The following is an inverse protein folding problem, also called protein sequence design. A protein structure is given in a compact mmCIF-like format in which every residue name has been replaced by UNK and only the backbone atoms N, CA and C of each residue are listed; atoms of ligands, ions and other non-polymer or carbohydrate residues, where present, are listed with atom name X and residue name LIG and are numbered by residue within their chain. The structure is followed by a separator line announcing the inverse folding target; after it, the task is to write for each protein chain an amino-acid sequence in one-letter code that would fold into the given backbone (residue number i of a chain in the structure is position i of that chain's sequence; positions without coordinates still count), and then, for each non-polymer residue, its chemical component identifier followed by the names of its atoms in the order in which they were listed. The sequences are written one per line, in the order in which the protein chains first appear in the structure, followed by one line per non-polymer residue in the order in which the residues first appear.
data_IF_321200238584
#
_entry.id   IF_321200238584
#
_cell.length_a   1.000
_cell.length_b   1.000
_cell.length_c   1.000
_cell.angle_alpha   90.00
_cell.angle_beta   90.00
_cell.angle_gamma   90.00
#
_symmetry.space_group_name_H-M   'P 1'
#
loop_
_entity.id
_entity.type
_entity.pdbx_description
1 polymer ?
#
# COMPACT_ATOMS: atom_id res chain seq x y z
N UNK A 1 -3.36 -21.04 -7.87
CA UNK A 1 -3.79 -19.17 -7.42
C UNK A 1 -5.04 -18.75 -8.25
N UNK A 2 -5.64 -19.19 -9.14
CA UNK A 2 -6.89 -18.66 -9.97
C UNK A 2 -7.88 -18.91 -9.43
N UNK A 3 -7.64 -20.51 -8.80
CA UNK A 3 -9.08 -20.87 -7.86
C UNK A 3 -8.73 -19.80 -6.54
N UNK A 4 -7.86 -19.58 -6.07
CA UNK A 4 -7.81 -18.34 -5.00
C UNK A 4 -8.91 -17.11 -5.23
N UNK A 5 -8.26 -16.56 -6.15
CA UNK A 5 -8.57 -15.44 -6.85
C UNK A 5 -10.04 -15.64 -6.53
N UNK A 6 -10.55 -16.46 -7.28
CA UNK A 6 -12.13 -16.38 -7.59
C UNK A 6 -13.23 -17.15 -6.46
N UNK A 7 -12.31 -17.55 -5.38
CA UNK A 7 -12.78 -18.43 -3.83
C UNK A 7 -13.58 -16.80 -3.25
N UNK A 8 -14.68 -17.95 -2.51
CA UNK A 8 -15.28 -17.01 -1.48
C UNK A 8 -14.51 -16.49 -0.25
N UNK A 9 -13.48 -17.47 -0.41
CA UNK A 9 -12.52 -17.04 1.10
C UNK A 9 -11.39 -15.35 0.51
N UNK A 10 -11.21 -15.47 -0.77
CA UNK A 10 -10.65 -14.92 -1.06
C UNK A 10 -11.63 -12.82 -1.23
N UNK A 11 -12.76 -13.48 -1.75
CA UNK A 11 -13.29 -11.80 -1.83
C UNK A 11 -13.60 -11.52 -0.38
N UNK A 12 -14.13 -12.35 0.89
CA UNK A 12 -13.83 -12.25 2.12
C UNK A 12 -13.14 -11.72 2.72
N UNK A 13 -12.11 -12.13 2.37
CA UNK A 13 -9.87 -11.33 2.84
C UNK A 13 -10.31 -9.53 2.59
N UNK A 14 -10.28 -10.22 1.33
CA UNK A 14 -10.50 -8.68 0.84
C UNK A 14 -11.14 -7.43 1.27
N UNK A 15 -12.99 -7.93 1.22
CA UNK A 15 -13.60 -7.05 2.03
C UNK A 15 -13.23 -7.00 3.68
N UNK A 16 -13.00 -7.96 3.97
CA UNK A 16 -12.29 -7.83 5.63
C UNK A 16 -10.99 -6.88 5.29
N UNK A 17 -10.11 -6.84 4.74
CA UNK A 17 -9.12 -6.00 4.78
C UNK A 17 -9.73 -4.40 4.83
N UNK A 18 -10.44 -4.00 3.35
CA UNK A 18 -10.95 -2.83 3.46
C UNK A 18 -12.03 -2.61 4.71
N UNK A 19 -12.30 -2.96 5.19
CA UNK A 19 -13.04 -2.73 6.62
C UNK A 19 -11.95 -2.67 7.77
N UNK A 20 -11.58 -3.25 7.77
CA UNK A 20 -9.55 -2.57 8.51
C UNK A 20 -9.13 -1.67 8.29
N UNK A 21 -9.44 -1.43 7.01
CA UNK A 21 -8.78 0.50 6.35
C UNK A 21 -9.45 1.36 7.41
N UNK A 22 -11.09 1.12 7.35
CA UNK A 22 -12.45 1.46 8.00
C UNK A 22 -11.91 1.96 9.04
N UNK A 23 -12.19 0.94 9.87
CA UNK A 23 -12.01 0.30 11.28
C UNK A 23 -10.12 1.35 12.12
N UNK A 24 -9.32 1.35 11.62
CA UNK A 24 -8.52 2.00 12.33
C UNK A 24 -8.24 3.43 11.74
N UNK A 25 -8.18 3.50 10.48
CA UNK A 25 -8.13 4.95 10.31
C UNK A 25 -8.02 5.89 11.21
N UNK A 26 -9.07 6.25 12.26
CA UNK A 26 -9.48 7.08 13.03
C UNK A 26 -8.32 6.51 14.26
N UNK A 27 -7.51 5.77 14.15
CA UNK A 27 -6.49 5.80 15.26
C UNK A 27 -5.39 7.14 15.22
N UNK A 28 -4.85 7.62 15.92
CA UNK A 28 -4.38 9.05 15.64
C UNK A 28 -2.37 8.93 15.28
N UNK A 29 -2.21 8.21 15.47
CA UNK A 29 -1.03 7.88 15.21
C UNK A 29 -0.80 6.56 13.94
N UNK A 30 -0.99 5.60 13.96
CA UNK A 30 -1.14 4.66 13.38
C UNK A 30 -1.99 3.78 12.46
N UNK A 31 -3.43 4.56 12.54
CA UNK A 31 -4.69 4.47 11.52
C UNK A 31 -4.13 4.76 10.42
N UNK A 32 -4.04 6.06 9.60
CA UNK A 32 -3.57 6.82 8.77
C UNK A 32 -2.26 5.71 7.66
N UNK A 33 -1.21 5.39 8.64
CA UNK A 33 -0.30 4.42 7.63
C UNK A 33 -0.41 3.54 7.32
N UNK A 34 -1.51 2.42 8.21
CA UNK A 34 -2.37 1.47 7.90
C UNK A 34 -3.19 1.30 6.45
N UNK A 35 -4.14 2.74 6.90
CA UNK A 35 -5.25 2.66 5.60
C UNK A 35 -4.53 2.75 4.15
N UNK A 36 -3.41 3.88 4.77
CA UNK A 36 -2.84 4.36 3.38
C UNK A 36 -1.82 2.81 2.75
N UNK A 37 -1.40 1.62 3.67
CA UNK A 37 -0.38 0.27 2.80
C UNK A 37 -1.77 -0.16 2.38
N UNK A 38 -3.06 -0.56 3.00
CA UNK A 38 -3.52 -0.91 1.99
C UNK A 38 -4.76 -0.40 0.97
N UNK A 39 -4.29 0.59 1.09
CA UNK A 39 -5.26 1.31 -0.31
C UNK A 39 -4.33 2.12 -1.30
N UNK A 40 -3.10 2.01 -1.20
CA UNK A 40 -2.06 2.38 -2.43
C UNK A 40 -0.68 0.95 -2.34
N UNK A 41 -1.02 -0.30 -1.41
CA UNK A 41 0.21 -0.98 -1.49
C UNK A 41 1.55 -0.85 -1.59
N UNK A 42 2.26 0.22 -1.12
CA UNK A 42 3.75 0.98 -1.41
C UNK A 42 4.18 -0.02 -0.16
N UNK A 43 5.34 0.27 0.00
CA UNK A 43 6.23 -0.66 0.98
C UNK A 43 5.80 0.45 2.49
N UNK A 44 6.14 -0.12 3.41
CA UNK A 44 6.25 0.09 4.51
C UNK A 44 6.63 1.68 4.76
N UNK A 45 7.72 2.06 4.88
CA UNK A 45 9.01 2.98 4.77
C UNK A 45 8.66 4.18 3.60
N UNK A 46 8.04 3.98 2.53
CA UNK A 46 7.70 4.16 1.48
C UNK A 46 6.24 5.53 1.86
N UNK A 47 5.65 4.73 2.70
CA UNK A 47 4.52 5.44 3.27
C UNK A 47 4.32 6.80 3.47
N UNK A 48 5.68 7.09 4.66
CA UNK A 48 5.60 8.52 5.44
C UNK A 48 6.37 9.62 4.36
N UNK A 49 6.60 9.52 2.80
CA UNK A 49 6.40 10.42 1.74
C UNK A 49 5.25 10.32 0.96
N UNK A 50 4.08 9.73 1.11
CA UNK A 50 3.10 9.36 0.25
C UNK A 50 2.46 10.67 0.12
N UNK A 51 2.37 11.24 -0.48
CA UNK A 51 1.59 12.05 -1.04
C UNK A 51 0.18 12.34 -2.01
N UNK A 52 -1.03 12.10 -1.71
CA UNK A 52 -2.19 11.87 -2.34
C UNK A 52 -2.90 12.78 -3.04
N UNK A 53 -3.46 12.58 -3.96
CA UNK A 53 -3.96 13.10 -5.21
C UNK A 53 -5.55 12.97 -5.02
N UNK A 54 -6.32 13.97 -5.74
CA UNK A 54 -7.46 13.87 -5.69
C UNK A 54 -8.58 12.87 -6.52
N UNK A 55 -7.25 12.58 -7.58
CA UNK A 55 -7.50 11.26 -9.03
C UNK A 55 -7.44 10.05 -8.55
N UNK A 56 -7.23 9.70 -7.35
CA UNK A 56 -6.63 8.31 -6.44
C UNK A 56 -5.86 8.39 -6.83
N UNK A 57 -4.85 8.80 -7.64
CA UNK A 57 -3.14 8.47 -7.54
C UNK A 57 -2.81 9.47 -5.89
N UNK A 58 -1.21 8.57 -6.43
CA UNK A 58 -0.76 9.49 -5.59
C UNK A 58 1.50 9.68 -5.28
N UNK A 59 1.77 10.35 -5.23
CA UNK A 59 3.15 10.05 -5.22
C UNK A 59 3.97 9.65 -3.92
N UNK A 60 5.14 8.66 -4.03
CA UNK A 60 6.01 8.09 -3.50
C UNK A 60 7.36 8.35 -3.27
N UNK A 61 8.82 8.36 -2.16
CA UNK A 61 9.91 8.32 -2.82
C UNK A 61 10.59 6.93 -2.64
N UNK A 62 10.84 6.62 -3.61
CA UNK A 62 11.10 5.18 -3.63
C UNK A 62 12.42 5.12 -2.87
N UNK A 63 12.49 4.08 -1.69
CA UNK A 63 14.19 4.37 -0.71
C UNK A 63 14.64 2.87 -1.15
N UNK A 64 15.78 3.14 -1.65
CA UNK A 64 16.34 2.09 -2.37
C UNK A 64 17.74 2.37 -1.65
N UNK A 65 17.85 1.19 -0.94
CA UNK A 65 19.31 1.17 0.28
C UNK A 65 20.43 1.12 -0.23
N UNK A 66 20.31 0.40 -2.03
CA UNK A 66 21.66 0.23 -2.36
C UNK A 66 22.31 1.05 -3.59
N UNK A 67 21.21 2.64 -3.92
CA UNK A 67 21.95 3.19 -4.65
C UNK A 67 21.49 4.35 -3.97
N UNK A 68 21.95 5.44 -4.48
CA UNK A 68 22.01 7.32 -3.69
C UNK A 68 20.94 7.27 -4.86
N UNK A 69 20.53 7.25 -5.79
CA UNK A 69 19.19 7.27 -7.13
C UNK A 69 18.06 7.25 -5.98
N UNK A 70 17.48 8.23 -5.72
CA UNK A 70 16.15 8.27 -5.28
C UNK A 70 15.50 9.13 -6.24
N UNK A 71 14.20 7.78 -6.50
CA UNK A 71 13.37 8.48 -7.81
C UNK A 71 11.65 8.51 -7.09
N UNK A 72 11.37 9.11 -7.32
CA UNK A 72 9.56 9.70 -6.96
C UNK A 72 8.75 8.57 -8.30
N UNK A 73 7.94 7.74 -7.36
CA UNK A 73 6.87 7.03 -8.68
C UNK A 73 5.86 7.25 -8.04
N UNK A 74 4.62 7.36 -9.03
CA UNK A 74 3.35 7.33 -9.46
C UNK A 74 2.72 5.82 -8.48
N UNK A 75 1.81 5.85 -7.32
CA UNK A 75 0.92 4.58 -7.01
C UNK A 75 -0.03 5.23 -6.94
N UNK A 76 -1.16 3.96 -7.44
CA UNK A 76 -2.45 3.92 -7.92
C UNK A 76 -3.59 3.83 -6.41
N UNK A 77 -4.64 4.29 -5.61
CA UNK A 77 -5.37 3.91 -4.93
C UNK A 77 -6.15 2.90 -5.62
N UNK A 78 -6.64 1.73 -4.57
CA UNK A 78 -7.48 0.72 -5.36
C UNK A 78 -7.93 0.41 -3.30
N UNK A 79 -9.59 0.61 -3.52
CA UNK A 79 -10.38 1.23 -4.31
C UNK A 79 -9.93 2.41 -4.52
N UNK A 80 -10.05 3.77 -5.70
CA UNK A 80 -9.73 4.80 -5.69
C UNK A 80 -11.00 6.09 -4.63
N UNK A 81 -12.06 5.51 -4.55
CA UNK A 81 -12.59 6.23 -3.74
C UNK A 81 -12.80 6.34 -2.36
N UNK A 82 -11.66 5.11 -1.94
CA UNK A 82 -11.45 5.35 0.01
C UNK A 82 -10.55 6.30 0.04
N UNK A 83 -9.66 6.71 -0.68
CA UNK A 83 -9.28 8.06 -0.50
C UNK A 83 -9.55 9.44 0.02
N UNK A 84 -11.33 9.81 -0.18
CA UNK A 84 -11.92 10.35 0.15
C UNK A 84 -12.68 9.72 1.49
N UNK A 85 -13.19 8.67 0.91
CA UNK A 85 -13.81 7.93 2.18
C UNK A 85 -13.27 7.69 3.12
N UNK A 86 -11.89 7.74 4.16
CA UNK A 86 -11.00 7.56 4.44
C UNK A 86 -10.16 9.04 5.13
N UNK A 87 -10.68 10.33 4.40
CA UNK A 87 -9.62 11.43 4.20
C UNK A 87 -8.82 10.77 4.16
N UNK A 88 -7.70 10.43 3.57
CA UNK A 88 -6.14 10.32 3.16
C UNK A 88 -5.78 11.29 2.81
N UNK A 89 -5.92 12.38 2.86
CA UNK A 89 -5.55 13.46 2.10
C UNK A 89 -5.03 14.27 3.34
N UNK A 90 -6.10 14.09 4.65
CA UNK A 90 -5.20 14.61 5.59
C UNK A 90 -4.09 13.74 6.20
N UNK A 91 -3.14 14.74 6.16
CA UNK A 91 -1.71 13.87 6.58
C UNK A 91 -1.82 14.50 8.03
N UNK A 92 -2.35 14.89 9.07
CA UNK A 92 -2.46 15.90 10.62
C UNK A 92 -1.93 14.26 11.13
N UNK A 93 -2.68 13.11 11.17
CA UNK A 93 -2.01 11.73 11.86
C UNK A 93 -1.24 11.18 10.83
N UNK A 94 -0.58 11.72 10.21
CA UNK A 94 1.05 11.11 9.69
C UNK A 94 2.28 11.38 10.71
N UNK A 95 3.02 10.35 11.57
CA UNK A 95 3.47 11.10 12.95
C UNK A 95 4.83 11.45 11.72
N UNK A 96 5.34 10.87 10.65
CA UNK A 96 6.55 12.25 10.64
C UNK A 96 6.26 12.18 8.58
N UNK A 97 7.21 13.11 8.52
CA UNK A 97 6.40 13.39 6.65
C UNK A 97 7.57 13.57 6.14
N UNK A 98 8.19 13.35 5.02
CA UNK A 98 8.92 14.00 4.30
C UNK A 98 8.91 13.87 2.89
N UNK A 99 9.90 14.74 2.08
CA UNK A 99 8.80 14.97 0.80
C UNK A 99 10.43 15.48 -0.17
N UNK A 100 11.27 15.03 0.77
CA UNK A 100 12.69 15.10 0.21
C UNK A 100 13.45 13.90 1.02
N UNK A 101 14.35 13.25 0.07
CA UNK A 101 15.35 12.56 0.67
C UNK A 101 16.24 12.87 1.70
N UNK A 102 16.77 13.94 1.67
CA UNK A 102 17.58 14.87 2.89
C UNK A 102 16.98 14.88 3.91
N UNK A 103 15.59 14.92 3.53
CA UNK A 103 14.80 15.18 5.12
C UNK A 103 14.62 13.83 6.02
N UNK A 104 14.78 12.68 4.96
CA UNK A 104 14.53 11.10 5.69
C UNK A 104 15.51 10.94 6.53
N UNK A 105 15.14 10.33 8.09
CA UNK A 105 15.78 10.32 8.66
C UNK A 105 15.49 8.57 9.32
N UNK A 106 16.31 7.79 9.03
CA UNK A 106 16.62 6.07 8.79
C UNK A 106 16.11 5.88 10.50
N UNK A 107 16.81 6.20 11.18
CA UNK A 107 16.37 5.74 12.72
C UNK A 107 15.16 5.85 13.36
N UNK A 108 14.85 7.34 12.96
CA UNK A 108 13.49 7.92 13.15
C UNK A 108 12.30 7.15 12.46
N UNK A 109 12.10 6.73 11.29
CA UNK A 109 11.31 5.59 10.74
C UNK A 109 11.17 4.51 11.09
N UNK A 110 12.66 4.14 11.15
CA UNK A 110 12.52 2.49 11.77
C UNK A 110 12.16 2.64 13.02
N UNK A 111 12.00 3.83 14.59
CA UNK A 111 11.40 3.68 15.35
C UNK A 111 10.35 4.01 15.36
N UNK A 112 9.68 4.45 14.52
CA UNK A 112 7.78 4.27 14.36
C UNK A 112 7.57 3.21 13.61
N UNK A 113 7.68 2.74 12.98
CA UNK A 113 8.17 1.33 12.04
C UNK A 113 7.67 0.17 13.00
N UNK A 114 8.56 0.49 14.25
CA UNK A 114 8.77 -0.78 15.07
C UNK A 114 7.37 -0.88 16.19
N UNK A 115 7.15 0.49 16.41
CA UNK A 115 5.73 0.64 17.20
C UNK A 115 4.63 0.48 16.51
N UNK A 116 4.88 0.78 15.57
CA UNK A 116 3.08 0.71 14.29
C UNK A 116 3.47 -0.64 14.04
N UNK A 117 4.43 -1.77 13.99
CA UNK A 117 4.10 -2.87 14.06
C UNK A 117 3.68 -4.19 15.25
N UNK A 118 4.74 -3.37 16.61
CA UNK A 118 3.78 -3.93 17.76
C UNK A 118 2.32 -3.73 17.32
N UNK A 119 1.75 -2.69 17.66
CA UNK A 119 0.31 -2.47 17.54
C UNK A 119 -0.49 -2.73 16.75
N UNK A 120 -0.01 -2.76 15.55
CA UNK A 120 -0.74 -3.70 14.08
C UNK A 120 -0.92 -5.46 14.36
N UNK A 121 0.24 -5.48 14.90
CA UNK A 121 -0.13 -6.97 15.59
C UNK A 121 -1.10 -7.27 16.88
N UNK A 122 -1.01 -6.34 17.34
CA UNK A 122 -2.10 -6.67 18.49
C UNK A 122 -3.13 -6.38 17.97
N UNK A 123 -4.04 -5.26 16.44
CA UNK A 123 -5.00 -5.50 16.02
C UNK A 123 -5.28 -6.18 15.49
N UNK A 124 -4.68 -6.83 15.13
CA UNK A 124 -4.59 -7.56 13.08
C UNK A 124 -3.75 -9.03 13.43
N UNK A 125 -4.19 -9.85 13.90
CA UNK A 125 -3.08 -11.42 14.15
C UNK A 125 -3.47 -12.38 13.08
N UNK A 126 -4.09 -12.26 11.56
CA UNK A 126 -4.33 -13.07 10.59
C UNK A 126 -3.56 -12.54 9.59
N UNK A 127 -3.21 -11.29 9.34
CA UNK A 127 -3.15 -10.58 8.12
C UNK A 127 -1.39 -10.19 8.45
N UNK A 128 -0.79 -10.57 8.04
CA UNK A 128 0.91 -9.71 8.09
C UNK A 128 1.04 -8.88 6.89
N UNK A 129 2.13 -7.88 6.76
CA UNK A 129 1.97 -6.73 6.56
C UNK A 129 2.61 -6.77 5.07
N UNK A 130 3.36 -7.96 4.99
CA UNK A 130 3.56 -8.08 3.41
C UNK A 130 2.46 -8.81 2.81
N UNK A 131 1.16 -9.33 3.47
CA UNK A 131 0.35 -9.55 2.86
C UNK A 131 -0.46 -8.23 2.44
N UNK A 132 -0.70 -6.95 3.08
CA UNK A 132 -1.28 -5.89 2.52
C UNK A 132 -0.90 -5.48 1.04
N UNK A 133 0.05 -5.71 0.86
CA UNK A 133 0.81 -5.38 -0.54
C UNK A 133 -0.01 -6.76 -1.74
N UNK A 134 0.48 -7.46 -1.77
CA UNK A 134 -0.60 -9.04 -2.19
C UNK A 134 -1.87 -8.89 -2.11
N UNK A 135 -3.13 -8.38 -1.32
CA UNK A 135 -4.10 -8.29 -1.87
C UNK A 135 -4.26 -6.53 -2.75
N UNK A 136 -3.36 -5.84 -2.32
CA UNK A 136 -3.17 -4.60 -3.32
C UNK A 136 -3.01 -4.82 -5.11
N UNK A 137 -2.44 -5.88 -5.13
CA UNK A 137 -1.70 -6.06 -6.39
C UNK A 137 -2.68 -7.59 -6.72
N UNK A 138 -3.75 -8.25 -5.97
CA UNK A 138 -4.85 -8.55 -6.77
C UNK A 138 -6.02 -7.82 -6.66
N UNK A 139 -6.05 -6.87 -5.87
CA UNK A 139 -7.51 -5.66 -6.27
C UNK A 139 -7.21 -5.45 -7.46
N UNK A 140 -5.52 -5.07 -7.65
CA UNK A 140 -5.38 -4.38 -9.16
C UNK A 140 -5.28 -5.05 -10.50
N UNK A 141 -5.18 -6.50 -10.42
CA UNK A 141 -5.75 -7.41 -11.22
C UNK A 141 -7.07 -7.77 -11.57
N UNK A 142 -8.25 -7.65 -10.68
CA UNK A 142 -9.08 -7.72 -10.36
C UNK A 142 -10.20 -6.17 -11.28
N UNK A 143 -9.36 -5.32 -10.51
CA UNK A 143 -10.06 -3.92 -11.62
C UNK A 143 -9.31 -3.95 -12.77
N UNK A 144 -9.14 -4.71 -13.39
CA UNK A 144 -8.40 -4.47 -15.09
C UNK A 144 -7.00 -3.68 -15.04
N UNK A 145 -6.69 -3.16 -14.09
CA UNK A 145 -5.08 -2.17 -14.20
C UNK A 145 -4.36 -3.04 -15.16
N UNK A 146 -3.70 -1.97 -16.15
CA UNK A 146 -2.81 -2.62 -16.87
C UNK A 146 -1.42 -3.46 -15.80
N UNK A 147 -0.96 -4.38 -16.16
CA UNK A 147 0.28 -4.54 -15.37
C UNK A 147 1.17 -4.10 -15.55
N UNK A 148 1.43 -3.46 -16.08
CA UNK A 148 2.95 -2.68 -16.03
C UNK A 148 2.30 -1.16 -15.07
N UNK A 149 1.42 -0.71 -15.03
CA UNK A 149 0.72 0.44 -14.15
C UNK A 149 0.85 -0.28 -12.52
N UNK A 150 0.14 -1.36 -12.94
CA UNK A 150 0.30 -2.12 -11.23
C UNK A 150 1.91 -2.58 -10.83
N UNK A 151 2.58 -2.94 -11.62
CA UNK A 151 4.14 -3.58 -11.34
C UNK A 151 4.58 -1.80 -11.10
N UNK A 152 4.92 -0.84 -11.53
CA UNK A 152 4.98 0.57 -11.50
C UNK A 152 4.63 1.14 -10.28
N UNK A 153 3.31 1.03 -9.76
CA UNK A 153 2.81 1.21 -8.73
C UNK A 153 3.10 0.66 -7.50
N UNK A 154 3.69 -0.72 -7.53
CA UNK A 154 4.39 -1.37 -6.70
C UNK A 154 5.88 -1.56 -6.37
N UNK A 155 6.57 -0.31 -7.63
CA UNK A 155 8.17 -0.25 -7.44
C UNK A 155 8.68 -1.66 -7.85
N UNK A 156 8.21 -2.35 -8.62
CA UNK A 156 8.95 -3.47 -9.43
C UNK A 156 8.72 -3.65 -10.87
N UNK A 157 9.50 -4.59 -11.56
CA UNK A 157 9.74 -4.60 -12.99
C UNK A 157 8.47 -5.23 -13.17
N UNK A 158 7.98 -4.98 -14.87
CA UNK A 158 6.88 -5.94 -15.25
C UNK A 158 7.14 -7.37 -15.38
N UNK A 159 8.26 -7.79 -15.19
CA UNK A 159 8.53 -9.34 -15.19
C UNK A 159 8.23 -9.88 -13.77
N UNK A 160 9.24 -8.90 -12.87
CA UNK A 160 8.85 -9.72 -11.31
C UNK A 160 7.26 -9.62 -11.32
N UNK A 161 6.35 -8.42 -11.89
CA UNK A 161 5.01 -8.37 -11.68
C UNK A 161 4.30 -9.59 -12.08
N UNK A 162 4.47 -9.86 -13.22
CA UNK A 162 4.64 -10.87 -14.36
C UNK A 162 4.61 -12.78 -13.16
N UNK A 163 5.68 -12.58 -13.00
CA UNK A 163 6.29 -13.98 -12.12
C UNK A 163 5.38 -14.45 -10.66
N UNK A 164 5.41 -13.06 -10.13
CA UNK A 164 4.92 -13.35 -8.82
C UNK A 164 2.93 -12.78 -8.89
N UNK A 165 2.52 -12.57 -9.59
CA UNK A 165 1.04 -12.50 -10.27
C UNK A 165 0.98 -12.76 -11.24
N UNK A 166 0.66 -14.07 -11.91
CA UNK A 166 0.48 -14.66 -13.25
C UNK A 166 -1.26 -14.50 -13.34
N UNK A 167 -1.13 -13.90 -14.44
CA UNK A 167 -2.53 -13.51 -14.83
C UNK A 167 -3.02 -14.92 -15.89
N UNK A 168 -3.81 -15.63 -15.67
CA UNK A 168 -4.11 -16.84 -16.35
C UNK A 168 -4.51 -16.15 -17.96
N UNK A 169 -5.10 -16.18 -18.83
CA UNK A 169 -4.96 -16.05 -20.25
C UNK A 169 -6.26 -15.99 -20.33
N UNK A 170 -7.43 -16.17 -19.38
CA UNK A 170 -8.74 -15.62 -19.50
C UNK A 170 -9.41 -14.28 -19.97
N UNK A 171 -8.98 -13.00 -19.93
CA UNK A 171 -8.93 -12.21 -20.15
C UNK A 171 -8.38 -11.25 -21.88
N UNK A 172 -8.06 -12.07 -22.18
CA UNK A 172 -7.42 -11.53 -23.81
C UNK A 172 -8.72 -12.02 -24.68
#
# INVERSE_FOLDING_TARGET
MDSYLNSDEYKSTQKDILELAVKVVVHPSYGWITASLIIYGCRPKEVFSLIPYSNGEATVLEINSKSQNYKTRKVLAIPSDFVEKLNLFDQVSKPISYTNINDFNEEEVNNIMKKWLKWFMGVEQKIKINDLRHFWAFRSIQKGIPSYLAANSLGMSLEEFKNKYPLKKRYL
#
